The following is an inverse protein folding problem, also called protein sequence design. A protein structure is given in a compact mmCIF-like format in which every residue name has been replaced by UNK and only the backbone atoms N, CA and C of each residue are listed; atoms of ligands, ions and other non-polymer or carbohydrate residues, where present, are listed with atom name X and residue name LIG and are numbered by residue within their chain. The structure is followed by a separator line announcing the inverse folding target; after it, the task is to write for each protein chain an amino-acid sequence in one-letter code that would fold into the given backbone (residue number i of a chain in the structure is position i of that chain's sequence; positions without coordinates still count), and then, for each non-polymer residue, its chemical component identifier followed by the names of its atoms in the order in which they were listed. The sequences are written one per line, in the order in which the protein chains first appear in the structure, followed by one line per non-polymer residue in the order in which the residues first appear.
data_IF_017543386701
#
_entry.id   IF_017543386701
#
_cell.length_a   1.000
_cell.length_b   1.000
_cell.length_c   1.000
_cell.angle_alpha   90.00
_cell.angle_beta   90.00
_cell.angle_gamma   90.00
#
_symmetry.space_group_name_H-M   'P 1'
#
loop_
_entity.id
_entity.type
_entity.pdbx_description
1 polymer ?
#
# COMPACT_ATOMS: atom_id res chain seq x y z
N UNK A 1 12.67 -34.33 49.65
CA UNK A 1 12.30 -33.39 49.21
C UNK A 1 10.61 -33.34 49.61
N UNK A 2 10.27 -32.86 50.18
CA UNK A 2 9.02 -31.95 51.20
C UNK A 2 7.92 -31.96 49.93
N UNK A 3 6.80 -32.12 50.06
CA UNK A 3 5.55 -31.92 48.56
C UNK A 3 5.67 -30.52 48.54
N UNK A 4 5.85 -29.24 49.28
CA UNK A 4 5.69 -28.31 49.56
C UNK A 4 6.83 -27.63 48.81
N UNK A 5 8.24 -28.12 48.50
CA UNK A 5 9.43 -27.68 47.63
C UNK A 5 9.10 -28.34 46.43
N UNK A 6 8.02 -29.40 46.02
CA UNK A 6 8.26 -29.93 44.45
C UNK A 6 7.06 -28.65 44.00
N UNK A 7 5.79 -28.32 44.95
CA UNK A 7 5.01 -27.45 44.62
C UNK A 7 5.43 -25.56 43.85
N UNK A 8 6.50 -25.35 45.15
CA UNK A 8 7.09 -24.28 44.39
C UNK A 8 8.21 -23.66 43.56
N UNK A 9 8.54 -24.84 43.13
CA UNK A 9 9.41 -25.34 42.03
C UNK A 9 8.55 -25.53 40.60
N UNK A 10 7.42 -25.99 40.74
CA UNK A 10 6.61 -26.13 39.30
C UNK A 10 5.78 -24.18 38.93
N UNK A 11 5.55 -23.92 40.20
CA UNK A 11 5.27 -22.53 39.75
C UNK A 11 6.22 -21.89 39.20
N UNK A 12 7.44 -21.62 40.03
CA UNK A 12 8.73 -21.03 39.29
C UNK A 12 8.38 -21.62 37.68
N UNK A 13 8.57 -22.64 37.54
CA UNK A 13 8.84 -22.90 36.12
C UNK A 13 7.89 -22.29 34.60
N UNK A 14 6.57 -22.34 35.51
CA UNK A 14 5.37 -21.86 34.80
C UNK A 14 5.44 -20.30 34.33
N UNK A 15 5.94 -20.00 35.98
CA UNK A 15 6.68 -18.19 35.66
C UNK A 15 7.32 -18.05 34.10
N UNK A 16 8.40 -18.56 34.71
CA UNK A 16 8.99 -18.68 33.61
C UNK A 16 9.20 -19.09 32.19
N UNK A 17 7.94 -20.08 31.71
CA UNK A 17 7.49 -19.81 30.44
C UNK A 17 6.85 -18.78 30.07
N UNK A 18 5.87 -18.20 30.90
CA UNK A 18 4.72 -16.98 30.23
C UNK A 18 5.51 -16.07 30.18
N UNK A 19 6.79 -16.08 30.53
CA UNK A 19 7.76 -14.51 29.76
C UNK A 19 8.02 -14.25 29.28
N UNK A 20 8.47 -15.48 27.82
CA UNK A 20 9.11 -15.23 26.85
C UNK A 20 8.12 -15.54 25.54
N UNK A 21 6.73 -15.44 25.56
CA UNK A 21 5.83 -15.12 24.63
C UNK A 21 5.48 -13.49 24.43
N UNK A 22 5.91 -12.96 25.09
CA UNK A 22 5.74 -11.44 24.90
C UNK A 22 7.04 -10.59 23.98
N UNK A 23 7.46 -11.24 23.74
CA UNK A 23 8.90 -11.04 22.57
C UNK A 23 7.79 -10.73 21.31
N UNK A 24 7.15 -9.59 21.33
CA UNK A 24 6.72 -8.71 20.51
C UNK A 24 7.83 -8.51 19.61
N UNK A 25 7.78 -10.11 17.96
CA UNK A 25 8.48 -9.23 17.30
C UNK A 25 8.01 -8.10 16.54
N UNK A 26 9.08 -7.09 17.00
CA UNK A 26 9.09 -5.70 16.23
C UNK A 26 9.39 -6.12 14.82
N UNK A 27 8.57 -6.17 14.09
CA UNK A 27 8.92 -5.97 12.23
C UNK A 27 10.44 -5.06 12.23
N UNK A 28 11.05 -5.51 12.34
CA UNK A 28 12.57 -5.12 11.69
C UNK A 28 12.18 -4.11 10.76
N UNK A 29 11.48 -2.95 10.20
CA UNK A 29 11.54 -2.05 9.19
C UNK A 29 12.98 -1.56 9.04
N UNK A 30 13.70 -2.59 8.06
CA UNK A 30 15.36 -2.35 7.53
C UNK A 30 14.95 -0.44 7.26
N UNK A 31 15.81 0.30 8.49
CA UNK A 31 16.39 1.29 7.76
C UNK A 31 16.50 1.82 5.98
N UNK A 32 15.50 1.52 5.41
CA UNK A 32 16.07 1.95 3.61
C UNK A 32 16.26 3.55 4.05
N UNK A 33 17.17 4.07 3.69
CA UNK A 33 16.49 5.50 3.29
C UNK A 33 15.55 6.33 2.84
N UNK A 34 14.15 6.19 3.36
CA UNK A 34 12.97 6.07 3.09
C UNK A 34 12.92 7.81 2.81
N UNK A 35 13.43 8.30 1.71
CA UNK A 35 12.66 9.36 1.21
C UNK A 35 11.54 10.10 1.21
N UNK A 36 10.56 8.79 1.54
CA UNK A 36 9.05 9.15 1.54
C UNK A 36 8.34 8.31 2.47
N UNK A 37 7.46 8.41 2.69
CA UNK A 37 6.14 7.53 3.36
C UNK A 37 4.85 8.08 3.40
N UNK A 38 3.70 6.92 3.12
CA UNK A 38 2.30 7.96 3.03
C UNK A 38 1.34 7.23 3.81
N UNK A 39 0.66 7.48 4.70
CA UNK A 39 -0.57 6.54 4.91
C UNK A 39 -1.83 7.53 4.05
N UNK A 40 -2.87 6.64 3.65
CA UNK A 40 -3.33 7.38 2.71
C UNK A 40 -5.10 6.56 2.61
N UNK A 41 -5.92 7.35 2.43
CA UNK A 41 -7.53 6.95 1.92
C UNK A 41 -7.56 6.81 0.42
N UNK A 42 -8.21 5.94 -0.31
CA UNK A 42 -8.09 5.86 -1.20
C UNK A 42 -9.59 5.35 -2.43
N UNK A 43 -10.21 5.44 -3.13
CA UNK A 43 -11.07 5.18 -3.92
C UNK A 43 -10.25 4.61 -5.34
N UNK A 44 -11.03 3.57 -5.77
CA UNK A 44 -10.63 3.05 -6.77
C UNK A 44 -11.81 2.51 -7.68
N UNK A 45 -12.08 2.92 -9.30
CA UNK A 45 -13.11 2.62 -9.80
C UNK A 45 -12.25 2.03 -11.21
N UNK A 46 -12.32 0.80 -12.16
CA UNK A 46 -11.47 0.18 -12.50
C UNK A 46 -12.89 0.03 -13.72
N UNK A 47 -12.01 -0.33 -15.22
CA UNK A 47 -13.10 -0.75 -16.27
C UNK A 47 -12.99 -2.45 -15.86
N UNK A 48 -12.30 -3.36 -15.08
CA UNK A 48 -12.46 -4.19 -15.08
C UNK A 48 -13.42 -5.09 -14.33
N UNK A 49 -14.60 -6.43 -14.58
CA UNK A 49 -15.13 -6.77 -14.16
C UNK A 49 -14.72 -6.93 -12.82
N UNK A 50 -16.03 -7.54 -11.83
CA UNK A 50 -15.50 -7.93 -10.35
C UNK A 50 -14.65 -9.15 -10.50
N UNK A 51 -14.07 -9.17 -9.71
CA UNK A 51 -12.51 -9.99 -9.42
C UNK A 51 -11.56 -10.13 -10.71
N UNK A 52 -11.28 -8.58 -10.79
CA UNK A 52 -10.65 -8.65 -11.95
C UNK A 52 -9.15 -9.50 -11.56
N UNK A 53 -8.35 -9.63 -12.73
CA UNK A 53 -6.89 -10.65 -12.80
C UNK A 53 -6.03 -9.46 -12.12
N UNK A 54 -5.82 -8.07 -11.91
CA UNK A 54 -4.99 -7.37 -11.20
C UNK A 54 -4.19 -7.76 -9.84
N UNK A 55 -5.52 -8.07 -8.99
CA UNK A 55 -5.37 -8.57 -7.86
C UNK A 55 -3.97 -10.38 -8.08
N UNK A 56 -4.15 -10.82 -8.78
CA UNK A 56 -3.00 -11.84 -8.74
C UNK A 56 -2.14 -12.47 -9.98
N UNK A 57 -2.16 -11.29 -10.96
CA UNK A 57 -1.15 -10.69 -11.64
C UNK A 57 -1.19 -9.55 -12.66
N UNK A 58 -0.04 -9.34 -13.25
CA UNK A 58 0.34 -8.29 -14.44
C UNK A 58 -0.49 -7.83 -15.34
N UNK A 59 -1.67 -8.71 -15.86
CA UNK A 59 -2.25 -8.53 -17.24
C UNK A 59 -3.76 -8.01 -16.91
N UNK A 60 -3.97 -7.21 -17.64
CA UNK A 60 -5.69 -6.91 -17.77
C UNK A 60 -6.49 -8.00 -18.58
N UNK A 61 -7.75 -8.33 -17.69
CA UNK A 61 -8.87 -9.07 -18.30
C UNK A 61 -8.92 -8.43 -20.13
N UNK A 62 -9.65 -9.37 -20.71
CA UNK A 62 -10.01 -9.13 -22.27
C UNK A 62 -11.51 -8.46 -22.04
N UNK A 63 -11.77 -6.79 -22.97
CA UNK A 63 -12.63 -6.26 -23.47
C UNK A 63 -13.44 -6.88 -24.36
N UNK A 64 -14.52 -7.08 -24.27
CA UNK A 64 -15.19 -7.28 -25.75
C UNK A 64 -15.45 -6.16 -26.52
N UNK A 65 -14.26 -6.08 -27.85
CA UNK A 65 -14.14 -5.30 -28.72
C UNK A 65 -15.37 -5.02 -29.38
N UNK A 66 -15.38 -4.16 -30.69
CA UNK A 66 -16.38 -4.64 -31.91
C UNK A 66 -15.81 -5.50 -32.83
N UNK A 67 -14.38 -6.01 -33.10
CA UNK A 67 -14.14 -6.62 -34.01
C UNK A 67 -12.97 -7.40 -33.78
N UNK A 68 -12.13 -7.19 -31.83
CA UNK A 68 -11.44 -8.34 -31.11
C UNK A 68 -11.31 -8.12 -30.01
N UNK A 69 -10.99 -9.31 -29.04
CA UNK A 69 -10.72 -8.75 -27.67
C UNK A 69 -9.48 -7.74 -27.21
N UNK A 70 -9.89 -6.87 -26.87
CA UNK A 70 -8.96 -5.56 -26.45
C UNK A 70 -8.96 -5.66 -24.97
N UNK A 71 -7.36 -5.63 -24.43
CA UNK A 71 -6.25 -5.78 -23.36
C UNK A 71 -6.25 -4.48 -22.60
N UNK A 72 -6.93 -4.16 -21.64
CA UNK A 72 -6.52 -2.70 -20.75
C UNK A 72 -6.94 -2.89 -20.08
N UNK A 73 -6.19 -2.39 -18.89
CA UNK A 73 -6.81 -1.92 -17.46
C UNK A 73 -7.03 -0.28 -17.30
N UNK A 74 -8.07 0.42 -17.24
CA UNK A 74 -8.39 2.06 -17.39
C UNK A 74 -9.37 1.95 -15.40
N UNK A 75 -8.55 2.77 -14.79
CA UNK A 75 -8.65 2.91 -13.57
C UNK A 75 -8.95 4.87 -13.08
N UNK A 76 -9.60 4.88 -12.32
CA UNK A 76 -9.53 6.17 -12.08
C UNK A 76 -9.43 6.21 -10.29
N UNK A 77 -8.69 6.57 -9.95
CA UNK A 77 -8.32 6.68 -8.26
C UNK A 77 -8.21 7.84 -7.79
N UNK A 78 -8.90 8.34 -6.84
CA UNK A 78 -8.97 9.15 -5.96
C UNK A 78 -7.99 9.00 -4.84
N UNK A 79 -7.52 9.85 -4.29
CA UNK A 79 -6.12 9.82 -3.28
C UNK A 79 -6.27 11.03 -2.40
N UNK A 80 -6.34 10.70 -0.97
CA UNK A 80 -6.40 11.55 -0.11
C UNK A 80 -5.20 11.44 1.10
N UNK A 81 -3.99 12.03 1.39
CA UNK A 81 -3.13 11.78 2.13
C UNK A 81 -3.31 12.17 3.70
N UNK A 82 -3.21 11.34 4.37
CA UNK A 82 -4.11 11.40 5.80
C UNK A 82 -2.93 11.75 6.81
N UNK A 83 -1.21 11.14 6.40
CA UNK A 83 0.18 11.49 6.87
C UNK A 83 0.76 11.44 5.92
N UNK A 84 2.18 12.15 5.36
CA UNK A 84 2.74 11.57 4.74
C UNK A 84 4.06 12.33 4.62
N UNK A 85 4.89 11.90 3.79
CA UNK A 85 6.27 13.38 3.93
C UNK A 85 6.80 12.38 2.51
N UNK A 86 7.34 13.68 1.81
CA UNK A 86 8.33 13.22 0.46
C UNK A 86 9.75 13.98 0.72
N UNK A 87 10.76 13.52 1.17
CA UNK A 87 12.04 14.08 1.88
C UNK A 87 11.61 14.87 2.93
N UNK A 88 11.76 16.14 2.61
CA UNK A 88 11.07 17.66 3.54
C UNK A 88 9.81 17.90 3.35
N UNK A 89 9.37 17.81 1.85
CA UNK A 89 8.01 17.84 1.89
C UNK A 89 7.20 17.17 2.75
N UNK A 90 6.05 18.01 3.91
CA UNK A 90 4.50 17.68 3.99
C UNK A 90 3.91 17.43 3.47
N UNK A 91 3.33 15.89 3.11
CA UNK A 91 2.01 15.73 2.26
C UNK A 91 0.43 15.55 3.10
N UNK A 92 1.10 15.85 4.19
CA UNK A 92 -0.35 15.95 5.17
C UNK A 92 -1.92 16.58 4.26
N UNK A 93 -2.42 16.12 4.30
CA UNK A 93 -4.37 16.71 3.70
C UNK A 93 -3.94 16.48 1.96
N UNK A 94 -2.97 16.75 1.43
CA UNK A 94 -3.05 16.54 0.02
C UNK A 94 -4.15 15.27 -0.69
N UNK A 95 -4.78 15.71 -1.84
CA UNK A 95 -5.11 15.48 -3.00
C UNK A 95 -5.11 15.62 -3.97
N UNK A 96 -5.38 14.00 -4.48
CA UNK A 96 -5.17 13.58 -6.12
C UNK A 96 -5.79 12.48 -6.70
N UNK A 97 -5.93 13.17 -8.07
CA UNK A 97 -7.48 12.21 -8.58
C UNK A 97 -6.19 11.59 -9.81
N UNK A 98 -6.28 10.68 -9.77
CA UNK A 98 -5.26 10.23 -11.06
C UNK A 98 -6.43 9.21 -12.12
N UNK A 99 -6.01 9.64 -13.60
CA UNK A 99 -6.85 8.81 -14.27
C UNK A 99 -5.65 7.98 -15.11
N UNK A 100 -5.94 6.48 -15.34
CA UNK A 100 -4.36 5.92 -15.99
C UNK A 100 -5.28 4.52 -17.04
N UNK A 101 -4.45 4.37 -17.78
CA UNK A 101 -4.26 2.81 -18.57
C UNK A 101 -3.34 2.01 -18.18
N UNK A 102 -3.28 1.29 -17.74
CA UNK A 102 -2.04 0.31 -17.07
C UNK A 102 -1.50 -0.33 -18.22
N UNK A 103 -2.75 -0.39 -19.73
CA UNK A 103 -2.34 -0.74 -20.47
C UNK A 103 -2.67 -2.84 -20.57
N UNK A 104 -2.21 -3.66 -21.27
CA UNK A 104 -2.49 -4.93 -20.72
C UNK A 104 -1.57 -5.48 -20.55
N UNK A 105 -0.64 -5.19 -20.03
CA UNK A 105 0.92 -6.18 -19.06
C UNK A 105 1.68 -4.53 -18.29
N UNK A 106 1.17 -4.69 -16.86
CA UNK A 106 2.07 -3.67 -16.17
C UNK A 106 3.49 -4.16 -15.39
N UNK A 107 4.05 -5.83 -15.57
CA UNK A 107 4.81 -5.62 -15.11
C UNK A 107 5.84 -5.52 -15.60
N UNK A 108 6.50 -4.51 -16.37
CA UNK A 108 7.22 -3.73 -16.95
C UNK A 108 7.61 -2.32 -15.94
N UNK A 109 6.27 -1.75 -15.17
CA UNK A 109 6.22 -0.85 -14.35
C UNK A 109 5.91 0.52 -15.31
N UNK A 110 5.65 0.48 -16.09
CA UNK A 110 4.84 1.65 -17.40
C UNK A 110 2.96 1.32 -17.85
N UNK A 111 2.71 2.20 -17.64
CA UNK A 111 1.53 2.65 -17.94
C UNK A 111 1.16 2.97 -19.22
N UNK A 112 0.46 3.00 -19.79
CA UNK A 112 -0.06 3.73 -21.58
C UNK A 112 -0.25 4.78 -21.57
N UNK A 113 -0.81 5.22 -20.32
CA UNK A 113 -0.53 6.99 -20.24
C UNK A 113 -1.14 6.83 -18.67
N UNK A 114 -1.18 8.20 -18.44
CA UNK A 114 -1.97 8.66 -16.92
C UNK A 114 -1.89 10.03 -17.01
N UNK A 115 -3.11 10.89 -16.45
CA UNK A 115 -3.02 12.32 -16.10
C UNK A 115 -3.09 11.86 -14.75
N UNK A 116 -3.01 13.40 -13.91
CA UNK A 116 -2.93 13.97 -12.41
C UNK A 116 -3.10 14.89 -12.77
N UNK A 117 -4.27 15.09 -11.46
CA UNK A 117 -5.52 16.41 -11.36
C UNK A 117 -5.13 16.36 -9.65
N UNK A 118 -4.52 17.73 -9.21
CA UNK A 118 -4.28 18.13 -7.66
C UNK A 118 -5.96 18.99 -7.44
N UNK A 119 -6.11 18.54 -6.53
CA UNK A 119 -7.40 19.34 -5.61
C UNK A 119 -6.58 21.04 -5.39
N UNK A 120 -6.98 22.03 -5.67
CA UNK A 120 -6.45 23.10 -5.75
C UNK A 120 -6.30 23.83 -4.49
N UNK A 121 -6.25 22.89 -2.97
CA UNK A 121 -5.90 23.30 -2.29
C UNK A 121 -4.41 22.84 -1.63
N UNK A 122 -3.88 21.64 -2.86
CA UNK A 122 -2.47 21.31 -2.93
C UNK A 122 -1.72 22.39 -3.15
N UNK A 123 -0.55 22.55 -2.76
CA UNK A 123 0.66 23.26 -2.51
C UNK A 123 2.12 23.18 -3.84
N UNK A 124 1.88 24.05 -4.37
CA UNK A 124 3.15 23.56 -5.37
C UNK A 124 4.11 22.90 -4.57
N UNK A 125 4.76 23.21 -3.96
CA UNK A 125 5.72 22.24 -3.07
C UNK A 125 5.14 20.77 -3.32
N UNK A 126 3.97 20.71 -2.38
CA UNK A 126 3.03 19.44 -2.42
C UNK A 126 3.13 18.65 -4.00
N UNK A 127 2.57 19.35 -4.65
CA UNK A 127 2.77 19.34 -6.37
C UNK A 127 3.99 18.36 -7.34
N UNK A 128 4.70 18.95 -6.65
CA UNK A 128 6.13 18.74 -7.14
C UNK A 128 6.77 17.58 -6.46
N UNK A 129 6.26 17.49 -5.12
CA UNK A 129 7.11 16.17 -4.51
C UNK A 129 5.99 14.64 -4.80
N UNK A 130 5.27 14.96 -5.25
CA UNK A 130 4.17 13.99 -5.94
C UNK A 130 3.91 13.69 -7.34
N UNK A 131 4.72 14.54 -8.15
CA UNK A 131 4.81 14.27 -9.50
C UNK A 131 6.03 14.14 -9.98
N UNK A 132 7.07 14.22 -8.76
CA UNK A 132 8.61 13.79 -9.25
C UNK A 132 8.83 12.05 -9.09
N UNK A 133 9.72 11.88 -10.30
CA UNK A 133 9.37 10.52 -10.56
C UNK A 133 10.81 9.96 -10.37
#
# INVERSE_FOLDING_TARGET
MTARLRFFLSILLIASTGLLLLSGTKASSSPGNNDFAITSTYIEACSCDMFCPCYFNTHSTAHLGEKMAEHFCRANLVLKVDKGYYKTTKLDGAKVWIATDLGSDWSTGKDSWAVVNFDPSVSAEQKAALGEK
#
